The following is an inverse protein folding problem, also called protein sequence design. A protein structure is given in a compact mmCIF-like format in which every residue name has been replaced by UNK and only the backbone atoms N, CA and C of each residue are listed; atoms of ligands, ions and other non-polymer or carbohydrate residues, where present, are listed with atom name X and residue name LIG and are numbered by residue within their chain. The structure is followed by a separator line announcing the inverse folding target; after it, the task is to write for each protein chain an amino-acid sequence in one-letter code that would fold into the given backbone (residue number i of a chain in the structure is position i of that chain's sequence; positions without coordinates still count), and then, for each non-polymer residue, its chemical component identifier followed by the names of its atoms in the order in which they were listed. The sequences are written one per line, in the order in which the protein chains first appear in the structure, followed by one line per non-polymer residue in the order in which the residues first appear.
data_IF_332938752772
#
_entry.id   IF_332938752772
#
_cell.length_a   1.000
_cell.length_b   1.000
_cell.length_c   1.000
_cell.angle_alpha   90.00
_cell.angle_beta   90.00
_cell.angle_gamma   90.00
#
_symmetry.space_group_name_H-M   'P 1'
#
loop_
_entity.id
_entity.type
_entity.pdbx_description
1 polymer ?
#
# COMPACT_ATOMS: atom_id res chain seq x y z
N UNK A 1 -2.84 -88.89 19.82
CA UNK A 1 -2.06 -88.00 19.34
C UNK A 1 -2.94 -87.71 18.59
N UNK A 2 -4.39 -87.00 19.14
CA UNK A 2 -4.71 -86.17 19.99
C UNK A 2 -4.93 -84.45 19.16
N UNK A 3 -6.02 -83.70 18.27
CA UNK A 3 -7.07 -83.32 18.51
C UNK A 3 -6.53 -81.85 19.02
N UNK A 4 -5.39 -81.03 18.08
CA UNK A 4 -5.28 -79.56 18.49
C UNK A 4 -5.14 -79.36 16.88
N UNK A 5 -5.94 -78.43 16.28
CA UNK A 5 -5.81 -77.53 14.88
C UNK A 5 -6.99 -77.14 14.47
N UNK A 6 -8.42 -77.43 15.39
CA UNK A 6 -9.56 -76.87 15.04
C UNK A 6 -10.35 -75.34 15.89
N UNK A 7 -9.54 -74.74 16.04
CA UNK A 7 -10.27 -73.92 17.19
C UNK A 7 -9.84 -72.66 17.36
N UNK A 8 -9.05 -71.78 16.34
CA UNK A 8 -8.31 -70.63 15.99
C UNK A 8 -8.83 -69.87 14.71
N UNK A 9 -9.68 -70.44 13.59
CA UNK A 9 -10.16 -69.76 12.85
C UNK A 9 -12.17 -68.71 13.25
N UNK A 10 -12.07 -69.39 13.79
CA UNK A 10 -14.23 -69.03 14.19
C UNK A 10 -13.87 -67.47 15.09
N UNK A 11 -12.88 -67.21 16.01
CA UNK A 11 -12.72 -66.20 16.62
C UNK A 11 -12.22 -64.70 16.20
N UNK A 12 -11.67 -64.69 14.61
CA UNK A 12 -11.86 -63.37 14.44
C UNK A 12 -12.51 -62.68 13.17
N UNK A 13 -13.72 -63.24 13.20
CA UNK A 13 -14.54 -63.01 12.25
C UNK A 13 -15.82 -62.48 12.71
N UNK A 14 -15.89 -62.20 14.01
CA UNK A 14 -16.92 -61.22 14.93
C UNK A 14 -16.53 -59.89 15.45
N UNK A 15 -14.89 -60.05 15.71
CA UNK A 15 -14.49 -58.63 15.84
C UNK A 15 -14.53 -57.70 14.82
N UNK A 16 -14.69 -57.89 13.39
CA UNK A 16 -14.56 -56.95 12.42
C UNK A 16 -15.67 -56.49 12.24
N UNK A 17 -17.04 -57.65 12.18
CA UNK A 17 -18.28 -56.71 12.00
C UNK A 17 -19.25 -55.62 13.36
N UNK A 18 -18.16 -55.58 14.02
CA UNK A 18 -18.57 -54.45 15.23
C UNK A 18 -17.92 -52.88 14.76
N UNK A 19 -16.91 -52.58 13.84
CA UNK A 19 -16.51 -51.16 13.46
C UNK A 19 -17.51 -51.08 12.76
N UNK A 20 -17.96 -51.79 11.72
CA UNK A 20 -18.58 -51.10 10.53
C UNK A 20 -20.41 -50.20 11.03
N UNK A 21 -20.79 -50.92 12.40
CA UNK A 21 -22.03 -50.34 13.13
C UNK A 21 -21.58 -49.14 13.89
N UNK A 22 -20.62 -48.76 13.95
CA UNK A 22 -20.39 -47.77 15.40
C UNK A 22 -20.34 -46.03 14.62
N UNK A 23 -20.15 -46.01 13.24
CA UNK A 23 -19.72 -44.36 12.97
C UNK A 23 -21.69 -43.80 12.47
N UNK A 24 -22.36 -44.24 12.68
CA UNK A 24 -23.69 -43.14 12.60
C UNK A 24 -23.25 -41.74 13.02
N UNK A 25 -21.96 -40.78 12.45
CA UNK A 25 -21.66 -39.53 12.30
C UNK A 25 -23.14 -38.49 12.22
N UNK A 26 -23.64 -38.30 13.49
CA UNK A 26 -24.82 -37.30 13.87
C UNK A 26 -23.65 -36.13 13.99
N UNK A 27 -23.88 -35.69 12.57
CA UNK A 27 -23.65 -34.23 12.50
C UNK A 27 -24.48 -33.61 13.22
N UNK A 28 -23.97 -32.74 14.36
CA UNK A 28 -25.31 -31.80 14.72
C UNK A 28 -26.02 -31.40 13.85
N UNK A 29 -26.98 -31.19 14.48
CA UNK A 29 -28.25 -30.49 13.73
C UNK A 29 -27.55 -29.47 13.01
N UNK A 30 -27.67 -29.22 11.48
CA UNK A 30 -27.26 -27.16 11.04
C UNK A 30 -27.82 -26.71 11.76
N UNK A 31 -27.79 -25.91 12.36
CA UNK A 31 -28.68 -24.31 12.66
C UNK A 31 -29.12 -24.05 11.54
N UNK A 32 -30.49 -23.73 11.86
CA UNK A 32 -31.30 -23.18 10.96
C UNK A 32 -30.90 -21.81 10.18
N UNK A 33 -30.19 -21.54 11.20
CA UNK A 33 -29.68 -19.93 10.58
C UNK A 33 -28.21 -20.12 10.89
N UNK A 34 -27.04 -19.53 10.54
CA UNK A 34 -26.30 -18.80 10.89
C UNK A 34 -26.40 -17.47 11.69
N UNK A 35 -26.30 -17.13 12.96
CA UNK A 35 -26.07 -15.82 13.42
C UNK A 35 -25.13 -15.16 12.19
N UNK A 36 -25.53 -13.92 11.80
CA UNK A 36 -24.41 -13.69 11.05
C UNK A 36 -22.71 -12.86 11.50
N UNK A 37 -21.78 -13.08 11.18
CA UNK A 37 -20.99 -12.70 11.92
C UNK A 37 -20.97 -11.58 12.23
N UNK A 38 -20.56 -10.81 13.55
CA UNK A 38 -21.06 -9.60 13.58
C UNK A 38 -19.65 -8.84 13.04
N UNK A 39 -19.89 -7.97 11.82
CA UNK A 39 -19.08 -6.87 11.33
C UNK A 39 -18.64 -5.59 12.40
N UNK A 40 -17.08 -5.76 12.55
CA UNK A 40 -16.45 -5.44 13.67
C UNK A 40 -16.69 -3.53 12.95
N UNK A 41 -16.96 -2.55 13.68
CA UNK A 41 -17.14 -1.34 13.80
C UNK A 41 -16.74 -0.66 14.24
N UNK A 42 -15.86 0.27 13.28
CA UNK A 42 -15.24 1.32 13.60
C UNK A 42 -15.41 2.51 14.18
N UNK A 43 -15.14 3.65 15.07
CA UNK A 43 -16.05 4.99 14.57
C UNK A 43 -14.92 5.82 15.03
N UNK A 44 -14.48 6.26 13.40
CA UNK A 44 -13.54 7.11 13.01
C UNK A 44 -13.17 8.47 14.18
N UNK A 45 -12.01 8.57 14.69
CA UNK A 45 -11.56 9.59 15.48
C UNK A 45 -11.42 10.92 14.34
N UNK A 46 -12.07 11.57 15.38
CA UNK A 46 -12.34 13.13 15.48
C UNK A 46 -11.30 13.70 14.78
N UNK A 47 -10.37 13.68 15.30
CA UNK A 47 -8.96 14.42 15.39
C UNK A 47 -7.98 13.79 15.41
N UNK A 48 -7.19 14.64 14.21
CA UNK A 48 -5.78 14.01 13.94
C UNK A 48 -5.05 14.08 15.06
N UNK A 49 -3.64 12.92 15.13
CA UNK A 49 -2.42 13.08 15.87
C UNK A 49 -2.23 13.96 16.15
N UNK A 50 -2.08 14.93 17.26
CA UNK A 50 -0.84 15.85 16.89
C UNK A 50 0.38 15.64 16.27
N UNK A 51 0.87 16.65 16.39
CA UNK A 51 2.34 17.05 15.06
C UNK A 51 2.91 16.43 15.98
N UNK A 52 4.15 15.83 16.34
CA UNK A 52 4.92 15.69 17.39
C UNK A 52 6.42 15.53 16.58
N UNK A 53 7.15 17.64 17.32
CA UNK A 53 8.40 17.82 17.00
C UNK A 53 8.87 17.44 15.73
N UNK A 54 9.32 18.20 15.53
CA UNK A 54 10.48 18.95 14.69
C UNK A 54 10.31 18.63 12.82
N UNK A 55 9.57 17.54 12.81
CA UNK A 55 9.62 16.95 11.30
C UNK A 55 8.12 17.88 10.42
N UNK A 56 7.12 17.69 11.40
CA UNK A 56 6.33 18.67 10.98
C UNK A 56 6.40 20.17 10.32
N UNK A 57 7.10 20.41 9.83
CA UNK A 57 7.79 21.93 9.82
C UNK A 57 6.27 22.87 9.93
N UNK A 58 6.66 24.27 9.53
CA UNK A 58 5.82 25.32 9.97
C UNK A 58 3.98 24.66 8.50
N UNK A 59 4.65 24.21 7.53
CA UNK A 59 3.49 23.41 6.98
C UNK A 59 2.43 22.48 7.24
N UNK A 60 2.80 22.24 8.80
CA UNK A 60 2.09 20.66 9.56
C UNK A 60 2.86 19.31 8.71
N UNK A 61 1.91 18.52 9.35
CA UNK A 61 2.35 16.89 8.95
C UNK A 61 1.87 16.52 7.64
N UNK A 62 2.78 15.06 7.48
CA UNK A 62 2.28 14.75 5.67
C UNK A 62 0.92 14.16 6.11
N UNK A 63 0.85 13.55 7.15
CA UNK A 63 -1.26 12.92 7.57
C UNK A 63 -1.95 14.11 7.31
N UNK A 64 -1.96 15.37 8.06
CA UNK A 64 -2.56 16.66 7.72
C UNK A 64 -2.54 17.36 6.62
N UNK A 65 -1.24 17.03 5.76
CA UNK A 65 -1.82 17.14 3.96
C UNK A 65 -2.27 16.11 3.38
N UNK A 66 -2.91 14.99 3.90
CA UNK A 66 -3.74 14.58 3.13
C UNK A 66 -5.37 14.03 3.79
N UNK A 67 -5.60 15.09 4.98
CA UNK A 67 -6.36 14.83 5.47
C UNK A 67 -7.63 15.59 4.93
N UNK A 68 -7.39 16.52 4.22
CA UNK A 68 -8.71 17.58 3.58
C UNK A 68 -8.85 17.17 1.81
N UNK A 69 -7.85 15.89 1.18
CA UNK A 69 -8.05 15.62 -0.05
C UNK A 69 -9.17 14.18 -0.04
N UNK A 70 -9.82 14.60 -0.96
CA UNK A 70 -10.99 13.58 -1.03
C UNK A 70 -10.68 11.78 -1.84
N UNK A 71 -10.87 11.01 -1.38
CA UNK A 71 -9.87 9.79 -1.92
C UNK A 71 -10.70 9.31 -3.11
N UNK A 72 -10.36 8.82 -3.95
CA UNK A 72 -10.49 7.76 -5.48
C UNK A 72 -11.82 7.10 -5.41
N UNK A 73 -12.16 7.28 -6.56
CA UNK A 73 -13.65 6.02 -6.69
C UNK A 73 -12.65 4.89 -6.78
N UNK A 74 -13.38 3.91 -6.32
CA UNK A 74 -13.23 2.42 -6.59
C UNK A 74 -12.62 1.84 -7.75
N UNK A 75 -13.45 2.14 -8.48
CA UNK A 75 -12.81 1.92 -9.88
C UNK A 75 -11.58 2.73 -11.20
N UNK A 76 -10.91 3.22 -10.13
CA UNK A 76 -9.97 4.25 -10.57
C UNK A 76 -8.79 3.21 -9.81
N UNK A 77 -9.21 2.17 -8.94
CA UNK A 77 -8.38 1.63 -7.88
C UNK A 77 -7.75 0.56 -8.55
N UNK A 78 -8.89 -0.76 -9.09
CA UNK A 78 -8.40 -1.23 -10.01
C UNK A 78 -7.44 -1.10 -11.00
N UNK A 79 -7.62 -0.24 -11.87
CA UNK A 79 -7.09 0.49 -12.84
C UNK A 79 -5.31 0.54 -12.58
N UNK A 80 -4.90 0.64 -11.32
CA UNK A 80 -3.57 0.92 -11.29
C UNK A 80 -2.76 -0.72 -11.51
N UNK A 81 -1.83 0.28 -12.23
CA UNK A 81 -0.26 -0.32 -12.61
C UNK A 81 0.80 0.25 -12.28
N UNK A 82 1.65 -0.64 -11.51
CA UNK A 82 3.20 -0.62 -11.31
C UNK A 82 4.19 -0.15 -12.38
N UNK A 83 5.00 0.51 -12.96
CA UNK A 83 5.42 1.36 -11.94
C UNK A 83 4.68 2.53 -12.04
N UNK A 84 3.72 3.10 -12.77
CA UNK A 84 3.43 4.65 -13.15
C UNK A 84 2.50 4.90 -12.00
N UNK A 85 1.58 4.17 -11.45
CA UNK A 85 0.36 4.54 -10.29
C UNK A 85 1.21 4.00 -8.65
N UNK A 86 2.18 4.25 -8.78
CA UNK A 86 3.15 3.70 -7.07
C UNK A 86 3.11 4.66 -6.20
N UNK A 87 2.53 6.23 -6.90
CA UNK A 87 2.60 7.30 -5.96
C UNK A 87 1.35 6.98 -5.62
N UNK A 88 0.50 6.93 -6.31
CA UNK A 88 -1.66 7.35 -6.27
C UNK A 88 -1.74 6.36 -5.02
N UNK A 89 -1.32 4.86 -5.01
CA UNK A 89 -1.66 3.87 -4.28
C UNK A 89 -1.39 4.26 -2.86
N UNK A 90 0.09 4.96 -2.54
CA UNK A 90 0.27 5.33 -1.49
C UNK A 90 -0.44 6.80 -0.67
N UNK A 91 -0.27 7.41 -1.72
CA UNK A 91 -1.32 8.39 -1.28
C UNK A 91 -2.72 8.30 -1.00
N UNK A 92 -3.54 7.19 -1.64
CA UNK A 92 -4.67 6.73 -1.12
C UNK A 92 -4.69 6.20 0.26
N UNK A 93 -4.24 5.27 0.52
CA UNK A 93 -3.63 4.60 1.60
C UNK A 93 -3.21 5.96 2.56
N UNK A 94 -2.22 7.06 2.73
CA UNK A 94 -2.37 8.23 3.21
C UNK A 94 -3.61 8.80 3.44
N UNK A 95 -4.42 9.21 2.88
CA UNK A 95 -5.75 9.72 2.52
C UNK A 95 -6.81 8.57 3.46
N UNK A 96 -6.69 7.58 3.35
CA UNK A 96 -7.77 6.51 4.42
C UNK A 96 -6.90 6.52 5.88
N UNK A 97 -5.41 6.58 6.20
CA UNK A 97 -5.07 7.04 7.29
C UNK A 97 -5.81 8.01 8.38
N UNK A 98 -5.48 9.38 7.14
CA UNK A 98 -5.93 10.45 7.84
C UNK A 98 -7.18 10.30 7.97
N UNK A 99 -8.20 9.68 7.73
CA UNK A 99 -9.38 9.82 7.70
C UNK A 99 -9.83 8.65 8.44
N UNK A 100 -8.65 7.87 9.51
CA UNK A 100 -9.33 7.14 10.17
C UNK A 100 -10.22 5.82 9.72
N UNK A 101 -10.10 5.51 8.39
CA UNK A 101 -10.72 5.00 7.72
C UNK A 101 -10.90 3.08 7.42
N UNK A 102 -10.48 2.25 8.23
CA UNK A 102 -9.52 0.95 8.05
C UNK A 102 -10.20 0.42 7.35
N UNK A 103 -11.34 0.57 6.27
CA UNK A 103 -12.34 -0.43 5.72
C UNK A 103 -11.52 0.40 4.42
N UNK A 104 -11.70 0.92 4.19
CA UNK A 104 -10.71 1.85 2.73
C UNK A 104 -9.09 1.78 2.98
N UNK A 105 -8.68 1.51 4.36
CA UNK A 105 -7.34 0.98 4.07
C UNK A 105 -7.01 -0.55 3.85
N UNK A 106 -7.96 -1.37 4.51
CA UNK A 106 -7.55 -2.50 4.07
C UNK A 106 -7.97 -3.46 2.33
N UNK A 107 -8.46 -2.47 1.60
CA UNK A 107 -8.60 -2.35 0.19
C UNK A 107 -7.80 -2.22 -0.63
N UNK A 108 -6.45 -1.32 -0.10
CA UNK A 108 -5.42 -1.35 -0.44
C UNK A 108 -3.76 -2.28 -0.06
N UNK A 109 -4.36 -3.23 1.23
CA UNK A 109 -3.93 -4.04 1.25
C UNK A 109 -3.68 -5.33 0.99
N UNK A 110 -2.58 -5.78 0.94
CA UNK A 110 -3.13 -7.56 0.46
C UNK A 110 -3.47 -8.30 1.87
N UNK A 111 -4.59 -9.27 1.38
CA UNK A 111 -4.53 -10.18 2.66
C UNK A 111 -3.90 -10.70 3.51
N UNK A 112 -2.35 -10.88 2.99
CA UNK A 112 -1.18 -10.91 4.26
C UNK A 112 -0.33 -9.92 4.77
N UNK A 113 -0.75 -8.79 4.61
CA UNK A 113 -0.28 -7.46 4.74
C UNK A 113 0.42 -7.21 6.01
N UNK A 114 1.75 -6.99 6.13
CA UNK A 114 2.50 -7.08 7.18
C UNK A 114 3.26 -5.77 7.59
N UNK A 115 3.52 -5.07 8.81
CA UNK A 115 4.40 -4.37 8.68
C UNK A 115 5.22 -3.92 10.29
N UNK A 116 5.97 -3.23 10.14
CA UNK A 116 7.53 -3.45 11.10
C UNK A 116 8.26 -2.56 10.88
N UNK A 117 9.93 -2.82 10.87
CA UNK A 117 11.02 -1.89 10.74
C UNK A 117 11.09 -1.48 9.42
N UNK A 118 11.26 -0.52 9.16
CA UNK A 118 11.66 0.03 7.45
C UNK A 118 12.83 -0.41 6.89
N UNK A 119 12.86 -1.94 6.90
CA UNK A 119 14.02 -2.89 6.01
C UNK A 119 13.03 -3.46 4.78
N UNK A 120 13.88 -3.72 3.93
CA UNK A 120 13.59 -4.75 2.34
C UNK A 120 13.19 -6.18 3.10
N UNK A 121 13.77 -6.60 4.11
CA UNK A 121 14.18 -7.89 4.88
C UNK A 121 12.91 -8.20 5.88
N UNK A 122 11.98 -7.40 5.79
CA UNK A 122 11.10 -7.22 6.72
C UNK A 122 10.93 -7.56 7.80
N UNK A 123 12.16 -7.01 8.64
CA UNK A 123 12.55 -7.29 10.17
C UNK A 123 11.42 -6.99 10.95
N UNK A 124 11.34 -8.07 12.03
CA UNK A 124 9.74 -8.10 13.23
C UNK A 124 8.38 -7.35 11.98
N UNK A 125 8.75 -7.96 11.16
CA UNK A 125 7.31 -7.97 10.61
C UNK A 125 6.09 -9.01 11.10
N UNK A 126 4.99 -8.31 11.13
CA UNK A 126 3.88 -8.94 11.64
C UNK A 126 2.61 -8.14 11.08
N UNK A 127 1.60 -9.55 10.95
CA UNK A 127 0.35 -8.71 10.35
C UNK A 127 0.13 -7.90 10.47
N UNK A 128 -0.91 -7.19 9.39
CA UNK A 128 -1.44 -5.79 9.70
C UNK A 128 -2.99 -6.07 10.52
N UNK A 129 -3.89 -7.56 9.73
CA UNK A 129 -4.90 -8.13 9.88
C UNK A 129 -4.70 -8.97 11.05
N UNK A 130 -5.42 -9.91 11.69
CA UNK A 130 -4.95 -10.67 12.53
C UNK A 130 -6.56 -11.11 13.37
N UNK A 131 -6.77 -12.40 13.86
CA UNK A 131 -8.24 -12.58 14.75
C UNK A 131 -8.56 -11.77 15.58
N UNK A 132 -7.53 -11.13 16.36
CA UNK A 132 -7.97 -10.38 17.33
C UNK A 132 -8.17 -9.02 17.14
N UNK A 133 -7.78 -8.32 15.77
CA UNK A 133 -7.70 -7.07 15.33
C UNK A 133 -7.55 -6.98 13.61
N UNK A 134 -9.37 -7.87 13.27
CA UNK A 134 -9.78 -7.78 12.31
C UNK A 134 -9.60 -6.36 11.48
N UNK A 135 -9.68 -5.28 11.69
CA UNK A 135 -9.64 -3.90 10.96
C UNK A 135 -8.29 -3.42 11.33
N UNK A 136 -7.27 -4.07 11.71
CA UNK A 136 -5.76 -3.57 11.51
C UNK A 136 -5.42 -1.86 12.54
N UNK A 137 -6.33 -2.20 13.85
CA UNK A 137 -6.99 -0.59 14.44
C UNK A 137 -5.23 -0.34 15.04
N UNK A 138 -4.35 -1.55 15.69
CA UNK A 138 -3.31 -1.21 16.18
C UNK A 138 -2.40 -0.54 15.33
N UNK A 139 -2.06 -1.32 13.78
CA UNK A 139 -1.54 -0.94 12.94
C UNK A 139 -1.84 0.81 12.36
N UNK A 140 -3.33 1.16 11.84
CA UNK A 140 -3.82 2.34 11.77
C UNK A 140 -3.12 3.51 12.79
N UNK A 141 -3.40 3.06 14.02
CA UNK A 141 -2.90 3.85 14.91
C UNK A 141 -1.97 4.32 15.46
N UNK A 142 -0.37 3.59 14.56
CA UNK A 142 0.87 3.60 14.70
C UNK A 142 1.62 4.12 13.31
N UNK A 143 0.48 3.77 12.11
CA UNK A 143 0.53 4.31 10.98
C UNK A 143 0.47 5.91 11.24
N UNK A 144 -0.85 6.29 11.22
CA UNK A 144 -0.97 7.38 11.79
C UNK A 144 -0.16 8.39 12.53
N UNK A 145 0.50 7.91 13.83
CA UNK A 145 1.81 8.12 14.52
C UNK A 145 2.59 8.60 13.82
N UNK A 146 3.42 7.87 13.15
CA UNK A 146 4.35 7.74 12.26
C UNK A 146 4.62 8.78 10.94
N UNK A 147 3.40 9.06 10.24
CA UNK A 147 3.23 9.74 8.83
C UNK A 147 2.85 11.25 9.90
N UNK A 148 2.49 11.54 11.11
CA UNK A 148 2.26 12.86 11.96
C UNK A 148 3.82 13.65 12.33
N UNK A 149 5.03 12.91 12.05
CA UNK A 149 6.02 12.92 12.05
C UNK A 149 6.88 13.69 11.13
N UNK A 150 6.25 13.61 9.95
CA UNK A 150 7.05 13.94 8.58
C UNK A 150 6.28 15.36 8.45
N UNK A 151 7.09 15.90 7.80
CA UNK A 151 6.15 17.51 7.47
C UNK A 151 5.55 16.89 6.25
N UNK A 152 4.46 18.04 6.24
CA UNK A 152 3.61 18.12 4.94
C UNK A 152 4.28 17.88 3.60
N UNK A 153 5.55 17.82 2.95
CA UNK A 153 6.52 18.45 1.54
C UNK A 153 7.20 16.97 2.09
N UNK A 154 7.39 16.35 2.80
CA UNK A 154 8.59 14.81 2.69
C UNK A 154 8.67 14.69 1.77
N UNK A 155 10.05 13.88 1.56
CA UNK A 155 10.60 13.73 0.27
C UNK A 155 9.93 11.96 0.08
N UNK A 156 9.17 12.04 -1.20
CA UNK A 156 9.09 11.00 -1.82
C UNK A 156 9.59 10.24 -2.70
N UNK A 157 10.29 8.81 -2.83
CA UNK A 157 11.26 8.23 -3.79
C UNK A 157 10.42 7.12 -4.12
N UNK A 158 10.64 6.36 -5.55
CA UNK A 158 10.41 5.17 -5.76
C UNK A 158 11.54 4.69 -6.00
N UNK A 159 11.68 3.40 -5.69
CA UNK A 159 13.36 2.76 -6.05
C UNK A 159 13.48 2.87 -7.50
N UNK A 160 14.63 3.02 -8.35
CA UNK A 160 14.50 3.17 -10.05
C UNK A 160 14.43 1.42 -9.74
N UNK A 161 13.68 1.17 -11.12
CA UNK A 161 13.64 -0.38 -11.73
C UNK A 161 14.54 -0.27 -12.48
N UNK A 162 15.61 -1.49 -13.09
CA UNK A 162 16.54 -1.89 -13.86
C UNK A 162 15.81 -1.80 -15.12
N UNK A 163 16.38 -1.51 -16.45
CA UNK A 163 16.02 -1.07 -17.61
C UNK A 163 15.05 -2.53 -17.74
N UNK A 164 13.71 -2.84 -18.39
CA UNK A 164 13.32 -3.78 -18.79
C UNK A 164 12.32 -4.39 -17.63
N UNK A 165 12.51 -3.88 -16.39
CA UNK A 165 12.16 -5.03 -15.50
C UNK A 165 10.75 -4.30 -15.08
N UNK A 166 10.33 -3.00 -15.17
CA UNK A 166 9.08 -2.34 -15.47
C UNK A 166 8.11 -3.18 -15.89
N UNK A 167 8.15 -4.12 -16.96
CA UNK A 167 7.28 -5.66 -16.99
C UNK A 167 6.85 -5.91 -16.43
N UNK A 168 7.91 -6.63 -15.04
CA UNK A 168 8.31 -7.33 -13.78
C UNK A 168 7.56 -6.96 -13.10
N UNK A 169 7.52 -5.70 -12.53
CA UNK A 169 6.40 -5.11 -11.70
C UNK A 169 5.07 -4.95 -11.84
N UNK A 170 4.80 -4.47 -13.43
CA UNK A 170 3.72 -4.56 -14.35
C UNK A 170 2.81 -6.04 -13.81
N UNK A 171 3.74 -7.14 -13.99
CA UNK A 171 3.23 -8.52 -13.75
C UNK A 171 3.11 -8.85 -12.25
N UNK A 172 3.96 -8.28 -11.63
CA UNK A 172 3.58 -8.32 -9.78
C UNK A 172 5.01 -9.63 -9.70
N UNK A 173 5.67 -10.07 -10.87
CA UNK A 173 6.71 -10.91 -10.98
C UNK A 173 8.15 -10.22 -10.14
N UNK A 174 8.10 -9.27 -9.75
CA UNK A 174 9.09 -8.14 -8.84
C UNK A 174 8.15 -7.09 -8.28
N UNK A 175 8.57 -7.26 -6.72
CA UNK A 175 7.80 -5.80 -5.60
C UNK A 175 8.44 -4.38 -5.99
N UNK A 176 7.63 -3.61 -6.00
CA UNK A 176 8.16 -2.19 -6.12
C UNK A 176 8.15 -1.43 -4.82
N UNK A 177 9.65 -0.63 -4.39
CA UNK A 177 9.87 -0.61 -3.46
C UNK A 177 9.68 1.42 -3.23
N UNK A 178 8.95 2.09 -2.04
CA UNK A 178 8.74 3.30 -2.12
C UNK A 178 8.67 3.80 -0.76
N UNK A 179 9.00 5.16 -0.66
CA UNK A 179 9.99 5.38 0.67
C UNK A 179 9.56 7.16 0.87
N UNK A 180 8.74 7.53 2.16
CA UNK A 180 8.98 8.75 2.51
C UNK A 180 9.88 8.64 3.42
N UNK A 181 11.03 9.68 3.59
CA UNK A 181 12.16 10.18 4.28
C UNK A 181 11.69 11.89 5.18
N UNK A 182 11.91 11.66 6.19
CA UNK A 182 12.12 12.89 7.39
C UNK A 182 12.93 13.79 6.97
N UNK A 183 13.07 15.41 6.94
CA UNK A 183 13.88 16.34 6.05
C UNK A 183 14.71 16.46 7.21
N UNK A 184 15.36 15.13 8.26
CA UNK A 184 16.39 15.09 8.75
C UNK A 184 16.78 14.03 9.05
N UNK A 185 16.43 13.25 8.47
CA UNK A 185 16.86 11.86 8.12
C UNK A 185 16.93 11.02 9.37
N UNK A 186 16.10 10.93 10.32
CA UNK A 186 15.97 10.61 11.27
C UNK A 186 14.80 9.34 11.18
N UNK A 187 14.03 9.54 10.43
CA UNK A 187 12.83 8.98 9.98
C UNK A 187 12.79 8.75 8.79
N UNK A 188 12.24 7.25 8.79
CA UNK A 188 11.62 6.68 6.93
C UNK A 188 10.37 5.73 7.33
N UNK A 189 9.68 5.78 6.23
CA UNK A 189 8.31 4.76 6.18
C UNK A 189 8.90 4.33 4.39
N UNK A 190 8.90 2.97 4.60
CA UNK A 190 8.88 2.44 3.57
C UNK A 190 7.48 1.57 3.04
N UNK A 191 7.14 1.11 1.82
CA UNK A 191 6.05 0.57 1.23
C UNK A 191 6.77 -0.29 0.44
N UNK A 192 6.25 -1.74 0.24
CA UNK A 192 6.40 -2.64 -0.76
C UNK A 192 4.99 -2.55 -1.38
N UNK A 193 4.75 -2.33 -2.57
CA UNK A 193 3.67 -2.70 -3.74
C UNK A 193 3.93 -3.89 -4.96
N UNK A 194 3.10 -4.97 -4.12
CA UNK A 194 3.01 -5.89 -5.04
C UNK A 194 1.53 -5.91 -6.10
N UNK A 195 1.59 -6.70 -7.15
CA UNK A 195 0.55 -7.50 -7.52
C UNK A 195 -0.53 -8.32 -7.33
N UNK A 196 -1.40 -8.21 -6.89
CA UNK A 196 -1.98 -9.61 -6.60
C UNK A 196 -3.19 -10.01 -7.33
N UNK A 197 -3.63 -11.00 -7.46
CA UNK A 197 -4.76 -11.17 -8.53
C UNK A 197 -5.00 -10.01 -9.52
N UNK A 198 -3.96 -9.40 -10.38
CA UNK A 198 -4.16 -8.28 -10.99
C UNK A 198 -4.16 -7.33 -10.53
N UNK A 199 -4.40 -7.10 -9.53
CA UNK A 199 -4.56 -5.40 -8.50
C UNK A 199 -3.48 -5.01 -7.78
N UNK A 200 -3.12 -4.06 -7.51
CA UNK A 200 -1.87 -2.89 -7.32
C UNK A 200 -2.56 -3.02 -6.06
N UNK A 201 -1.60 -3.84 -4.74
CA UNK A 201 -2.09 -3.73 -3.21
C UNK A 201 -0.31 -3.50 -2.18
N UNK A 202 -0.36 -2.90 -1.18
CA UNK A 202 0.67 -3.05 0.29
C UNK A 202 0.34 -4.15 0.67
N UNK A 203 1.72 -4.82 0.59
CA UNK A 203 2.30 -6.17 0.92
C UNK A 203 2.95 -5.76 2.26
N UNK A 204 3.76 -4.56 2.40
CA UNK A 204 4.41 -4.45 3.62
C UNK A 204 4.86 -3.14 3.64
N UNK A 205 4.82 -2.82 4.76
CA UNK A 205 4.72 -1.28 5.12
C UNK A 205 5.45 -1.20 6.89
N UNK A 206 7.07 -0.73 6.35
CA UNK A 206 7.77 -0.46 7.23
C UNK A 206 8.46 0.79 7.87
N UNK A 207 8.21 1.07 9.14
CA UNK A 207 7.99 1.95 10.30
C UNK A 207 8.52 2.04 11.26
N UNK A 208 9.09 3.07 12.39
CA UNK A 208 9.39 3.15 12.97
C UNK A 208 8.39 3.56 14.34
N UNK A 209 7.87 3.02 15.54
CA UNK A 209 6.59 3.41 16.38
C UNK A 209 7.92 4.95 17.26
N UNK A 210 8.83 4.31 17.29
CA UNK A 210 9.43 5.73 18.04
C UNK A 210 9.95 6.67 16.97
N UNK A 211 10.47 7.65 17.27
CA UNK A 211 11.48 8.36 16.13
C UNK A 211 12.69 8.06 17.05
N UNK A 212 13.53 7.75 15.67
CA UNK A 212 14.80 7.17 15.79
C UNK A 212 15.93 8.66 16.69
N UNK A 213 16.54 8.28 17.68
CA UNK A 213 17.28 9.74 18.35
C UNK A 213 18.82 9.93 17.19
N UNK A 214 19.15 9.01 16.50
CA UNK A 214 20.01 9.54 15.37
C UNK A 214 19.77 8.99 13.75
N UNK A 215 20.69 9.73 12.91
CA UNK A 215 20.76 9.81 11.64
C UNK A 215 20.94 8.62 11.39
N UNK A 216 19.66 7.68 10.37
CA UNK A 216 19.25 6.73 9.68
C UNK A 216 20.54 6.51 9.15
N UNK A 217 21.47 6.77 8.66
CA UNK A 217 22.83 6.09 7.93
C UNK A 217 22.09 4.75 7.52
N UNK A 218 21.72 4.41 6.45
CA UNK A 218 21.68 3.22 5.84
C UNK A 218 23.05 3.01 5.02
N UNK A 219 24.40 2.55 5.70
CA UNK A 219 25.27 2.85 5.33
C UNK A 219 25.43 1.86 4.10
N UNK A 220 25.37 0.88 4.22
CA UNK A 220 25.06 -0.29 3.25
C UNK A 220 23.66 -0.85 3.67
N UNK A 221 22.60 -0.37 2.78
CA UNK A 221 21.52 -1.26 2.05
C UNK A 221 22.56 -2.63 1.27
N UNK A 222 23.20 -2.99 2.01
CA UNK A 222 24.71 -4.61 1.05
C UNK A 222 23.41 -4.98 0.04
N UNK A 223 24.43 -5.46 -1.05
CA UNK A 223 24.12 -5.64 -2.13
C UNK A 223 22.60 -5.99 -2.25
N UNK A 224 21.68 -5.72 -2.83
CA UNK A 224 19.90 -6.62 -2.47
C UNK A 224 20.87 -8.05 -2.40
N UNK A 225 19.73 -9.00 -2.06
CA UNK A 225 20.51 -10.40 -1.95
C UNK A 225 20.20 -11.24 -3.33
N UNK A 226 21.00 -11.38 -4.15
CA UNK A 226 20.78 -11.83 -5.55
C UNK A 226 19.71 -12.11 -6.04
N UNK A 227 18.15 -11.19 -6.63
CA UNK A 227 17.03 -11.17 -6.71
C UNK A 227 16.68 -12.06 -7.86
N UNK A 228 16.73 -13.29 -7.16
CA UNK A 228 16.29 -14.58 -7.74
C UNK A 228 14.50 -13.91 -7.96
N UNK A 229 13.75 -14.00 -8.85
CA UNK A 229 12.60 -13.24 -9.07
C UNK A 229 11.67 -13.98 -7.77
N UNK A 230 10.73 -13.53 -7.14
CA UNK A 230 10.23 -13.89 -5.80
C UNK A 230 9.21 -14.45 -6.24
N UNK A 231 8.98 -15.58 -7.09
CA UNK A 231 7.34 -16.06 -7.15
C UNK A 231 6.98 -16.72 -5.71
N UNK A 232 6.43 -15.86 -5.18
CA UNK A 232 5.38 -16.22 -4.01
C UNK A 232 4.40 -17.69 -4.44
N UNK A 233 4.70 -18.59 -4.50
CA UNK A 233 4.62 -19.93 -4.45
C UNK A 233 3.11 -19.76 -3.74
N UNK A 234 1.89 -20.31 -4.57
CA UNK A 234 0.82 -19.41 -4.15
C UNK A 234 0.89 -20.89 -2.56
N UNK A 235 -0.15 -19.72 -1.91
CA UNK A 235 -0.19 -20.85 -0.34
C UNK A 235 -1.48 -21.69 -0.73
N UNK A 236 -1.69 -21.73 -2.20
CA UNK A 236 -3.28 -22.88 -2.38
C UNK A 236 -2.11 -24.28 -3.12
N UNK A 237 -1.31 -24.76 -2.35
CA UNK A 237 -1.37 -26.17 -2.30
C UNK A 237 -1.79 -26.74 -1.03
N UNK A 238 -3.02 -26.84 -0.76
CA UNK A 238 -3.74 -27.84 0.20
C UNK A 238 -2.89 -29.19 0.12
N UNK A 239 -1.82 -29.66 0.48
CA UNK A 239 -1.58 -31.18 0.34
C UNK A 239 -2.58 -31.63 -0.20
N UNK A 240 -3.19 -32.57 -0.89
CA UNK A 240 -3.53 -32.98 -1.54
C UNK A 240 -3.81 -34.40 0.23
N UNK A 241 -4.78 -34.49 0.63
CA UNK A 241 -5.58 -34.84 1.75
C UNK A 241 -4.84 -36.63 1.70
N UNK A 242 -3.73 -37.24 1.92
CA UNK A 242 -3.32 -38.60 1.73
C UNK A 242 -4.22 -39.36 2.03
N UNK A 243 -4.94 -39.89 0.80
CA UNK A 243 -6.00 -40.78 0.56
C UNK A 243 -5.52 -42.08 1.50
N UNK A 244 -6.38 -42.72 2.55
CA UNK A 244 -5.91 -43.33 3.76
C UNK A 244 -6.24 -44.96 2.88
N UNK A 245 -5.11 -45.02 1.68
CA UNK A 245 -4.86 -46.09 1.63
C UNK A 245 -3.20 -46.36 1.34
N UNK A 246 -2.60 -46.92 2.76
CA UNK A 246 -1.19 -46.94 2.82
C UNK A 246 -0.43 -47.21 2.03
N UNK A 247 -0.45 -46.93 0.75
CA UNK A 247 0.98 -47.06 -1.06
C UNK A 247 1.94 -45.75 -0.71
N UNK A 248 2.60 -46.00 0.37
CA UNK A 248 3.92 -44.87 0.18
C UNK A 248 4.47 -45.11 -1.10
N UNK A 249 4.23 -43.81 -2.47
CA UNK A 249 5.34 -44.25 -3.42
C UNK A 249 6.80 -44.37 -2.44
N UNK A 250 7.68 -45.75 -2.84
CA UNK A 250 8.76 -45.46 -2.41
C UNK A 250 9.82 -44.61 -3.02
N UNK A 251 10.03 -43.60 -2.18
CA UNK A 251 11.21 -42.52 -3.02
C UNK A 251 12.49 -43.42 -3.28
N UNK A 252 12.56 -44.13 -4.27
CA UNK A 252 13.76 -44.27 -4.99
C UNK A 252 15.31 -43.34 -4.79
N UNK A 253 15.52 -43.72 -3.54
CA UNK A 253 16.74 -43.03 -3.28
C UNK A 253 17.77 -42.89 -4.94
N UNK A 254 17.44 -41.82 -5.08
CA UNK A 254 18.67 -40.93 -6.17
C UNK A 254 20.07 -41.14 -5.68
N UNK A 255 21.43 -41.67 -6.10
CA UNK A 255 22.49 -42.32 -5.82
C UNK A 255 23.46 -40.88 -5.90
N UNK A 256 23.96 -40.28 -4.84
CA UNK A 256 24.82 -39.16 -4.70
C UNK A 256 25.45 -38.75 -5.70
N UNK A 257 25.45 -38.15 -6.15
CA UNK A 257 26.00 -37.38 -7.17
C UNK A 257 27.50 -36.98 -6.78
N UNK A 258 28.50 -37.54 -7.56
CA UNK A 258 29.81 -38.01 -6.98
C UNK A 258 30.43 -35.91 -7.00
N UNK A 259 31.33 -35.12 -5.87
CA UNK A 259 31.15 -33.84 -5.94
C UNK A 259 32.63 -34.01 -7.37
N UNK A 260 31.86 -32.67 -8.44
CA UNK A 260 32.38 -32.44 -9.43
C UNK A 260 33.78 -31.52 -8.65
N UNK A 261 35.07 -31.51 -9.41
CA UNK A 261 36.16 -30.93 -9.09
C UNK A 261 36.29 -29.29 -9.16
N UNK A 262 36.74 -28.84 -8.30
CA UNK A 262 36.75 -27.23 -7.88
C UNK A 262 37.50 -26.93 -9.09
N UNK A 263 36.89 -25.51 -9.96
CA UNK A 263 37.96 -25.10 -11.27
C UNK A 263 38.72 -24.59 -10.17
N UNK A 264 40.27 -24.50 -11.24
CA UNK A 264 40.90 -23.92 -10.50
C UNK A 264 41.15 -22.16 -10.94
N UNK A 265 41.81 -21.53 -9.93
CA UNK A 265 41.69 -20.27 -9.95
C UNK A 265 42.38 -19.43 -11.25
N UNK A 266 41.16 -18.62 -11.66
CA UNK A 266 41.53 -17.63 -13.17
C UNK A 266 42.64 -17.28 -12.53
N UNK A 267 43.58 -16.70 -14.00
CA UNK A 267 45.07 -16.05 -13.42
C UNK A 267 44.45 -14.76 -13.19
N UNK A 268 45.18 -13.84 -12.27
CA UNK A 268 44.89 -12.68 -12.16
C UNK A 268 45.12 -11.32 -13.31
N UNK A 269 44.42 -10.10 -13.13
CA UNK A 269 44.77 -9.72 -14.55
C UNK A 269 45.98 -8.79 -13.81
N UNK A 270 46.35 -8.76 -15.16
CA UNK A 270 47.72 -7.70 -15.02
C UNK A 270 47.38 -6.41 -15.16
N UNK A 271 48.03 -5.53 -14.38
CA UNK A 271 48.12 -4.24 -14.07
C UNK A 271 48.03 -2.97 -15.24
N UNK A 272 46.56 -2.56 -15.15
CA UNK A 272 46.30 -1.42 -16.30
C UNK A 272 46.96 -0.56 -15.95
N UNK A 273 47.72 0.36 -17.48
CA UNK A 273 48.48 1.29 -17.49
C UNK A 273 48.40 2.27 -16.89
N UNK A 274 48.78 3.34 -16.05
CA UNK A 274 48.87 4.39 -15.21
C UNK A 274 48.60 5.50 -16.85
N UNK A 275 47.34 6.24 -16.08
CA UNK A 275 46.82 7.07 -17.01
C UNK A 275 47.72 8.66 -17.02
N UNK A 276 48.41 8.86 -17.81
CA UNK A 276 48.83 10.34 -17.49
C UNK A 276 48.16 11.60 -17.01
N UNK A 277 48.66 11.84 -16.42
CA UNK A 277 47.59 13.42 -15.95
C UNK A 277 47.48 14.84 -17.31
N UNK A 278 46.01 14.70 -17.71
CA UNK A 278 45.55 15.76 -18.09
C UNK A 278 46.18 17.29 -18.14
N UNK A 279 46.50 18.05 -18.84
CA UNK A 279 47.19 19.19 -18.38
C UNK A 279 45.79 20.26 -17.63
N UNK A 280 46.29 21.13 -17.07
CA UNK A 280 45.40 21.68 -16.13
C UNK A 280 44.86 23.09 -17.35
N UNK A 281 43.36 23.19 -17.02
CA UNK A 281 42.54 24.16 -18.10
C UNK A 281 43.34 25.73 -17.63
N UNK A 282 43.73 26.43 -18.71
CA UNK A 282 44.00 27.71 -18.52
C UNK A 282 43.14 29.18 -17.89
N UNK A 283 43.48 29.76 -16.93
CA UNK A 283 42.61 30.78 -16.36
C UNK A 283 41.74 31.12 -17.00
N UNK A 284 40.36 31.57 -17.12
CA UNK A 284 39.22 32.25 -17.61
C UNK A 284 39.92 33.26 -17.52
N UNK A 285 39.73 34.45 -18.72
CA UNK A 285 39.75 36.28 -18.68
C UNK A 285 38.60 36.59 -17.72
N UNK A 286 39.29 37.71 -17.16
CA UNK A 286 38.21 38.52 -15.77
C UNK A 286 36.99 39.05 -16.84
N UNK A 287 35.79 39.18 -15.90
CA UNK A 287 35.22 40.05 -16.48
C UNK A 287 35.23 41.89 -16.49
N UNK A 288 34.47 42.02 -17.78
CA UNK A 288 34.89 43.35 -17.99
C UNK A 288 33.65 44.22 -17.33
N UNK A 289 34.14 45.35 -16.26
CA UNK A 289 33.58 45.99 -15.89
C UNK A 289 32.18 46.72 -16.52
N UNK A 290 30.72 46.46 -16.61
CA UNK A 290 30.11 47.23 -17.24
C UNK A 290 29.34 48.38 -16.72
N UNK A 291 29.45 49.40 -17.14
CA UNK A 291 28.87 50.88 -16.07
C UNK A 291 27.59 51.16 -16.41
N UNK A 292 27.06 51.51 -15.45
CA UNK A 292 25.32 51.79 -14.95
C UNK A 292 25.44 52.74 -15.42
N UNK A 293 23.87 52.54 -16.78
CA UNK A 293 23.28 53.48 -17.27
C UNK A 293 22.66 54.31 -16.88
N UNK A 294 22.46 55.63 -16.73
CA UNK A 294 21.87 56.50 -15.97
C UNK A 294 19.93 56.14 -15.72
N UNK A 295 19.90 56.84 -14.50
CA UNK A 295 18.27 56.39 -14.55
C UNK A 295 17.55 57.88 -15.30
N UNK A 296 16.59 57.77 -16.07
CA UNK A 296 15.85 59.19 -16.61
C UNK A 296 14.53 59.18 -15.82
N UNK A 297 14.35 60.27 -15.76
CA UNK A 297 13.31 61.04 -14.76
C UNK A 297 12.07 60.96 -14.31
N UNK A 298 11.26 60.64 -14.17
CA UNK A 298 9.57 60.72 -13.82
C UNK A 298 9.08 62.27 -13.75
N UNK A 299 7.89 62.24 -14.47
CA UNK A 299 6.93 63.75 -14.27
C UNK A 299 5.69 63.22 -15.10
N UNK A 300 4.68 64.14 -14.77
CA UNK A 300 3.18 63.18 -14.72
C UNK A 300 2.14 63.73 -15.75
N UNK A 301 0.78 63.52 -15.52
CA UNK A 301 -0.59 64.12 -15.43
C UNK A 301 -0.61 65.29 -16.91
N UNK A 302 -2.26 65.24 -17.10
CA UNK A 302 -3.35 65.06 -17.04
C UNK A 302 -4.19 65.07 -18.23
N UNK A 303 -5.43 64.37 -18.64
CA UNK A 303 -6.89 64.83 -18.65
C UNK A 303 -6.89 64.68 -20.48
N UNK A 304 -8.53 63.68 -20.13
CA UNK A 304 -9.27 64.18 -21.01
C UNK A 304 -10.09 63.49 -22.13
N UNK A 305 -11.02 62.56 -22.13
CA UNK A 305 -12.25 62.13 -23.33
C UNK A 305 -12.17 62.33 -24.37
N UNK A 306 -12.81 60.68 -25.56
CA UNK A 306 -13.62 61.39 -25.74
C UNK A 306 -14.51 59.61 -26.18
N UNK A 307 -14.89 59.41 -25.65
CA UNK A 307 -16.10 57.95 -25.97
C UNK A 307 -17.30 58.26 -27.24
N UNK A 308 -17.36 57.54 -28.38
CA UNK A 308 -18.36 56.60 -27.89
C UNK A 308 -18.52 55.47 -29.08
N UNK A 309 -19.39 54.65 -29.43
CA UNK A 309 -20.62 53.98 -28.40
C UNK A 309 -20.94 52.57 -29.47
N UNK A 310 -21.51 51.57 -28.67
CA UNK A 310 -22.97 50.60 -29.63
C UNK A 310 -21.96 49.41 -30.02
N UNK A 311 -22.25 48.49 -29.86
CA UNK A 311 -24.04 47.60 -29.23
C UNK A 311 -23.38 46.09 -29.87
N UNK A 312 -24.13 45.07 -28.30
CA UNK A 312 -24.15 43.44 -29.31
C UNK A 312 -25.47 43.63 -29.67
N UNK A 313 -25.79 42.69 -30.75
CA UNK A 313 -27.46 42.16 -31.36
C UNK A 313 -27.21 40.55 -30.95
N UNK A 314 -28.18 40.07 -30.15
CA UNK A 314 -29.13 38.76 -29.42
C UNK A 314 -29.35 37.77 -30.86
N UNK A 315 -30.08 37.18 -30.31
CA UNK A 315 -30.29 35.48 -30.92
C UNK A 315 -31.38 35.09 -31.48
N UNK A 316 -31.71 33.46 -31.86
CA UNK A 316 -32.84 33.37 -32.11
C UNK A 316 -32.41 32.12 -31.70
N UNK A 317 -33.69 30.79 -31.69
CA UNK A 317 -34.91 30.61 -30.85
C UNK A 317 -35.19 28.46 -30.88
N UNK A 318 -35.85 27.97 -30.53
CA UNK A 318 -36.68 27.24 -30.27
C UNK A 318 -36.27 26.02 -29.41
N UNK A 319 -37.22 25.53 -28.81
CA UNK A 319 -38.75 25.46 -28.86
C UNK A 319 -39.57 24.90 -27.31
N UNK A 320 -40.62 24.99 -27.37
CA UNK A 320 -42.12 24.38 -26.19
C UNK A 320 -42.23 24.88 -24.96
N UNK A 321 -43.29 24.86 -24.52
CA UNK A 321 -44.62 25.02 -24.45
C UNK A 321 -45.09 25.86 -23.25
N UNK A 322 -45.64 26.95 -23.23
CA UNK A 322 -46.98 27.48 -22.87
C UNK A 322 -47.98 27.02 -21.69
N UNK A 323 -48.54 27.83 -20.78
CA UNK A 323 -48.74 28.07 -19.49
C UNK A 323 -50.28 27.89 -18.89
N UNK A 324 -50.06 27.99 -17.76
CA UNK A 324 -51.62 28.93 -16.88
C UNK A 324 -51.69 28.57 -15.49
N UNK A 325 -51.66 28.87 -14.05
CA UNK A 325 -53.01 30.19 -14.00
C UNK A 325 -52.69 30.44 -12.65
N UNK A 326 -52.97 31.66 -12.76
CA UNK A 326 -53.08 32.87 -11.16
C UNK A 326 -53.39 32.61 -10.20
N UNK A 327 -53.78 33.15 -8.95
CA UNK A 327 -53.34 32.77 -7.60
C UNK A 327 -54.94 33.45 -7.02
N UNK A 328 -54.58 33.19 -5.72
CA UNK A 328 -55.60 34.03 -4.59
C UNK A 328 -55.20 34.02 -3.37
N UNK A 329 -55.15 34.59 -2.13
CA UNK A 329 -55.17 34.65 -0.60
C UNK A 329 -56.51 35.06 -0.21
N UNK A 330 -57.57 34.93 0.06
CA UNK A 330 -57.59 35.77 1.39
C UNK A 330 -57.98 35.12 2.71
N UNK A 331 -58.22 36.52 3.71
CA UNK A 331 -57.49 35.80 5.03
C UNK A 331 -58.81 36.19 5.89
N UNK A 332 -58.56 35.68 7.16
CA UNK A 332 -59.03 36.42 8.52
C UNK A 332 -60.29 35.03 9.27
N UNK A 333 -60.08 35.14 10.13
CA UNK A 333 -61.04 34.89 11.91
C UNK A 333 -61.87 33.91 12.16
N UNK A 334 -61.87 33.35 13.12
CA UNK A 334 -61.87 33.79 14.87
C UNK A 334 -61.88 32.62 16.07
N UNK A 335 -61.88 32.75 16.94
CA UNK A 335 -61.66 32.23 17.83
C UNK A 335 -61.98 31.06 18.67
N UNK A 336 -61.23 30.50 19.99
CA UNK A 336 -61.65 29.69 21.27
C UNK A 336 -60.54 28.68 21.20
N UNK A 337 -60.24 28.43 22.59
CA UNK A 337 -60.26 27.51 23.86
C UNK A 337 -59.37 27.81 24.80
N UNK A 338 -59.72 28.07 26.11
CA UNK A 338 -59.20 28.41 27.24
C UNK A 338 -58.85 26.86 27.95
N UNK A 339 -57.67 26.44 28.43
CA UNK A 339 -58.13 24.90 29.27
C UNK A 339 -56.96 26.23 30.59
N UNK A 340 -57.41 25.53 31.54
CA UNK A 340 -56.92 26.07 32.97
C UNK A 340 -55.37 26.08 33.60
#
# INVERSE_FOLDING_TARGET
MSRQRLTCVLTSAVLSALVLAGCDARYPPMPDAWEPVPVPTHTPSASLPTATDEGAGPDGSLLGAYAERTPRQDDDVEAWMLPFQAKAMIVELLIAAAKDDPHRMNQLLSENARWGVPDRRELRARPIMHDGDPLGLEFLDAFRRATSRFAAKSSFTCTPLQPGWQMLAAAGAEPMWCSYTSADSLDIIGFRLIVEQGQVVTDYIGFFEQRQPFAIRVPDAGDPPNITPYVKLPVSLTLPQLMPDGSNPVIEKKPARQPEPEPEPAPEPEPEPEVEPTPEPEPADAPIPVEPKPKQPAKPADDAAEKPAKKPAKPADDAAEKPAKKPAKPADAEPGDAGE
#
